data_IF_826644193858
#
_entry.id   IF_826644193858
#
_cell.length_a   1.000
_cell.length_b   1.000
_cell.length_c   1.000
_cell.angle_alpha   90.00
_cell.angle_beta   90.00
_cell.angle_gamma   90.00
#
_symmetry.space_group_name_H-M   'P 1'
#
loop_
_entity.id
_entity.type
_entity.pdbx_description
1 polymer ?
#
# COMPACT_ATOMS: atom_id res chain seq x y z
N UNK A 1 -5.64 0.23 23.52
CA UNK A 1 -4.59 1.05 22.37
C UNK A 1 -6.04 1.50 21.27
N UNK A 2 -5.84 2.49 20.91
CA UNK A 2 -6.57 2.66 19.69
C UNK A 2 -6.38 2.01 18.38
N UNK A 3 -7.87 1.25 17.80
CA UNK A 3 -8.12 0.84 16.53
C UNK A 3 -7.49 1.11 15.39
N UNK A 4 -6.37 0.74 14.65
CA UNK A 4 -5.88 1.28 13.36
C UNK A 4 -7.09 1.42 12.69
N UNK A 5 -7.14 2.80 11.66
CA UNK A 5 -7.89 2.57 10.41
C UNK A 5 -7.20 1.74 9.55
N UNK A 6 -8.44 1.04 9.13
CA UNK A 6 -8.26 -0.06 7.89
C UNK A 6 -8.25 0.95 6.97
N UNK A 7 -6.51 1.10 5.76
CA UNK A 7 -6.37 1.52 4.58
C UNK A 7 -5.96 1.12 3.52
N UNK A 8 -6.85 1.38 2.27
CA UNK A 8 -6.46 0.37 0.83
C UNK A 8 -5.76 1.83 0.01
N UNK A 9 -5.14 1.22 -0.71
CA UNK A 9 -4.35 2.19 -1.94
C UNK A 9 -4.75 1.93 -3.01
N UNK A 10 -5.19 2.52 -4.23
CA UNK A 10 -5.41 2.70 -5.92
C UNK A 10 -4.36 3.16 -6.41
N UNK A 11 -3.57 2.63 -7.11
CA UNK A 11 -2.38 3.36 -7.83
C UNK A 11 -1.28 3.61 -7.11
N UNK A 12 -0.18 4.68 -7.10
CA UNK A 12 1.14 4.75 -6.06
C UNK A 12 1.81 3.61 -6.28
N UNK A 13 2.29 2.75 -7.06
CA UNK A 13 3.21 1.45 -7.23
C UNK A 13 4.65 2.06 -7.35
N UNK A 14 5.34 1.04 -8.26
CA UNK A 14 6.73 1.35 -8.09
C UNK A 14 7.18 2.78 -8.47
N UNK A 15 6.91 2.83 -9.46
CA UNK A 15 7.66 3.96 -10.28
C UNK A 15 6.59 5.57 -9.46
N UNK A 16 6.21 5.62 -8.21
CA UNK A 16 5.24 6.44 -8.19
C UNK A 16 5.88 7.19 -6.82
N UNK A 17 6.48 8.39 -7.18
CA UNK A 17 6.74 9.22 -5.97
C UNK A 17 5.86 9.56 -5.11
N UNK A 18 4.42 10.05 -5.71
CA UNK A 18 3.53 10.26 -4.75
C UNK A 18 3.04 9.17 -4.07
N UNK A 19 3.04 8.19 -4.71
CA UNK A 19 2.59 6.41 -3.80
C UNK A 19 3.82 6.87 -2.67
N UNK A 20 4.88 7.18 -2.55
CA UNK A 20 5.61 6.66 -1.46
C UNK A 20 4.89 7.99 -0.75
N UNK A 21 4.99 9.12 -1.00
CA UNK A 21 4.88 9.86 -0.13
C UNK A 21 3.63 10.11 0.73
N UNK A 22 2.49 8.95 0.19
CA UNK A 22 1.51 8.81 0.89
C UNK A 22 1.94 7.81 1.73
N UNK A 23 2.27 6.53 1.76
CA UNK A 23 2.56 5.47 2.78
C UNK A 23 3.81 6.21 3.83
N UNK A 24 4.43 7.47 3.46
CA UNK A 24 5.11 7.66 4.70
C UNK A 24 4.13 8.11 5.73
N UNK A 25 3.39 9.70 4.69
CA UNK A 25 2.40 10.25 5.60
C UNK A 25 1.42 9.04 6.91
N UNK A 26 0.87 7.92 5.66
CA UNK A 26 0.20 7.07 7.03
C UNK A 26 0.88 6.45 7.53
N UNK A 27 1.76 6.23 7.46
CA UNK A 27 2.96 5.65 8.56
C UNK A 27 3.53 6.73 9.95
N UNK A 28 3.28 7.57 9.62
CA UNK A 28 4.27 8.73 10.80
C UNK A 28 3.25 8.51 12.12
N UNK A 29 2.24 8.84 12.18
CA UNK A 29 1.27 8.81 13.42
C UNK A 29 0.28 7.11 13.86
N UNK A 30 1.48 6.00 13.05
CA UNK A 30 0.76 4.65 13.61
C UNK A 30 -0.81 4.73 13.10
N UNK A 31 -1.49 5.55 12.61
CA UNK A 31 -2.55 5.64 12.45
C UNK A 31 -3.25 4.75 11.86
N UNK A 32 -3.04 4.15 10.94
CA UNK A 32 -3.30 3.37 9.64
C UNK A 32 -2.78 1.91 10.17
N UNK A 33 -3.76 1.00 9.10
CA UNK A 33 -2.88 -0.24 8.70
C UNK A 33 -3.43 -0.59 7.18
N UNK A 34 -2.36 -0.47 6.42
CA UNK A 34 -2.70 -0.80 4.88
C UNK A 34 -2.86 -2.43 4.48
N UNK A 35 -4.38 -2.63 4.17
CA UNK A 35 -5.06 -4.17 4.04
C UNK A 35 -5.16 -4.79 2.87
N UNK A 36 -5.26 -3.20 2.02
CA UNK A 36 -5.30 -4.04 0.34
C UNK A 36 -5.28 -3.12 -0.13
N UNK A 37 -4.72 -2.91 -0.94
CA UNK A 37 -4.27 -2.03 -2.61
C UNK A 37 -3.99 -2.69 -3.77
N UNK A 38 -4.30 -1.91 -4.87
CA UNK A 38 -4.27 -2.03 -6.36
C UNK A 38 -3.41 -1.01 -6.76
N UNK A 39 -1.86 -1.05 -7.25
CA UNK A 39 -0.16 -0.44 -7.52
C UNK A 39 -0.83 -0.30 -8.70
N UNK A 40 -1.26 -1.00 -9.55
CA UNK A 40 -0.91 -1.02 -10.93
C UNK A 40 -2.19 -2.13 -11.71
N UNK A 41 -2.66 -1.40 -12.39
CA UNK A 41 -3.54 -1.97 -13.53
C UNK A 41 -2.92 -3.27 -14.02
N UNK A 42 -1.69 -3.43 -14.13
CA UNK A 42 -1.35 -4.66 -15.06
C UNK A 42 -1.14 -5.50 -13.39
N UNK A 43 -1.76 -6.88 -13.48
CA UNK A 43 -1.77 -7.44 -12.30
C UNK A 43 -0.62 -8.35 -11.76
N UNK A 44 0.16 -8.44 -12.81
CA UNK A 44 1.81 -9.12 -12.37
C UNK A 44 2.85 -8.18 -11.90
N UNK A 45 2.43 -6.85 -12.36
CA UNK A 45 3.46 -5.50 -11.49
C UNK A 45 2.77 -5.14 -10.17
N UNK A 46 1.26 -5.50 -10.64
CA UNK A 46 0.75 -5.29 -8.59
C UNK A 46 1.13 -6.15 -7.57
N UNK A 47 1.20 -7.48 -7.99
CA UNK A 47 1.82 -8.99 -7.03
C UNK A 47 3.62 -8.45 -7.06
N UNK A 48 4.01 -8.01 -8.23
CA UNK A 48 5.43 -8.13 -7.54
C UNK A 48 5.90 -7.00 -7.03
N UNK A 49 5.78 -5.38 -7.03
CA UNK A 49 5.04 -4.34 -6.53
C UNK A 49 4.79 -4.95 -4.45
N UNK A 50 3.62 -5.45 -4.71
CA UNK A 50 3.40 -5.63 -3.15
C UNK A 50 4.61 -6.95 -2.85
N UNK A 51 4.83 -7.68 -3.24
CA UNK A 51 5.99 -8.81 -2.97
C UNK A 51 7.26 -7.85 -2.17
N UNK A 52 7.63 -6.65 -3.46
CA UNK A 52 8.52 -5.62 -2.90
C UNK A 52 8.48 -5.21 -1.67
N UNK A 53 7.18 -4.80 -1.90
CA UNK A 53 7.43 -4.00 -0.19
C UNK A 53 6.46 -4.80 0.77
N UNK A 54 6.91 -6.10 0.64
CA UNK A 54 6.11 -7.17 1.41
C UNK A 54 4.92 -6.89 2.02
N UNK A 55 3.88 -6.48 1.27
CA UNK A 55 2.57 -7.16 1.86
C UNK A 55 1.82 -8.35 1.34
N UNK A 56 1.15 -8.86 2.00
CA UNK A 56 0.34 -9.88 1.80
C UNK A 56 -0.56 -9.76 0.64
N UNK A 57 -0.73 -10.91 -0.32
CA UNK A 57 -1.09 -10.80 -1.49
C UNK A 57 -2.97 -11.36 -1.31
N UNK A 58 -3.28 -11.64 -0.53
CA UNK A 58 -4.49 -12.13 -0.17
C UNK A 58 -5.45 -10.93 -0.65
N UNK A 59 -5.14 -9.85 -0.46
CA UNK A 59 -5.86 -8.36 -0.96
C UNK A 59 -5.40 -7.77 -1.56
N UNK A 60 -4.51 -7.90 -2.78
CA UNK A 60 -3.59 -7.27 -3.70
C UNK A 60 -4.35 -7.63 -5.02
#
# INVERSE_FOLDING_TARGET
MSRKIKWGVLGGGGDSLIGVLHRVAASMYDAYALTGAVFNPDFGQNKAFAEEIGIPLDRI
#
